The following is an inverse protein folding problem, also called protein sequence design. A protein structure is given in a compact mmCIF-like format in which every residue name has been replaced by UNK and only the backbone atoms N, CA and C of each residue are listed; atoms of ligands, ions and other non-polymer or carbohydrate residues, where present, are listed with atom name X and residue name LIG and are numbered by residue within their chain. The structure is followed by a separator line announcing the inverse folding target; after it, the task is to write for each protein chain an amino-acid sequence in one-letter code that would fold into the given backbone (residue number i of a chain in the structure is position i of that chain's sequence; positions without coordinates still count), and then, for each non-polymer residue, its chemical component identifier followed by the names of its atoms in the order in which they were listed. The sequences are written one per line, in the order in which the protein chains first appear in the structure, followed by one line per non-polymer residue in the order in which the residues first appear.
data_IF_027762996606
#
_entry.id   IF_027762996606
#
_cell.length_a   1.000
_cell.length_b   1.000
_cell.length_c   1.000
_cell.angle_alpha   90.00
_cell.angle_beta   90.00
_cell.angle_gamma   90.00
#
_symmetry.space_group_name_H-M   'P 1'
#
loop_
_entity.id
_entity.type
_entity.pdbx_description
1 polymer ?
#
# COMPACT_ATOMS: atom_id res chain seq x y z
N UNK A 1 16.46 1.00 6.99
CA UNK A 1 14.90 0.49 6.82
C UNK A 1 14.53 -0.76 7.11
N UNK A 2 13.92 -1.21 8.03
CA UNK A 2 13.23 -2.44 8.20
C UNK A 2 12.07 -2.69 7.47
N UNK A 3 11.05 -3.92 7.48
CA UNK A 3 10.31 -4.11 6.65
C UNK A 3 9.22 -3.01 6.48
N UNK A 4 8.62 -3.08 8.29
CA UNK A 4 7.52 -2.07 8.34
C UNK A 4 8.14 -0.50 8.38
N UNK A 5 8.98 -0.07 8.74
CA UNK A 5 8.91 1.39 7.77
C UNK A 5 8.97 1.53 6.38
N UNK A 6 9.27 0.34 5.51
CA UNK A 6 9.10 0.81 3.95
C UNK A 6 8.24 0.61 3.73
N UNK A 7 7.31 -0.34 4.12
CA UNK A 7 5.73 -0.63 3.97
C UNK A 7 4.83 0.67 4.44
N UNK A 8 4.97 1.20 5.48
CA UNK A 8 4.17 2.73 6.38
C UNK A 8 5.41 3.61 5.03
N UNK A 9 6.22 3.72 4.76
CA UNK A 9 6.65 4.68 3.52
C UNK A 9 5.85 4.68 2.61
N UNK A 10 5.67 3.16 1.51
CA UNK A 10 5.04 3.47 0.62
C UNK A 10 3.70 3.76 0.75
N UNK A 11 2.54 2.87 1.64
CA UNK A 11 1.36 3.19 2.39
C UNK A 11 1.20 4.96 1.95
N UNK A 12 1.84 5.71 2.81
CA UNK A 12 1.80 7.07 2.86
C UNK A 12 2.11 7.57 1.26
N UNK A 13 3.17 7.03 0.69
CA UNK A 13 2.94 7.65 -0.44
C UNK A 13 1.60 7.14 -1.71
N UNK A 14 1.77 6.19 -1.67
CA UNK A 14 -0.14 5.90 -2.02
C UNK A 14 -1.25 7.22 -1.67
N UNK A 15 -1.61 6.87 -0.61
CA UNK A 15 -2.65 7.89 0.24
C UNK A 15 -2.17 9.39 -0.47
N UNK A 16 -1.10 9.75 -0.39
CA UNK A 16 -0.42 11.33 -1.01
C UNK A 16 -0.98 11.28 -2.22
N UNK A 17 -0.75 10.23 -3.35
CA UNK A 17 -0.80 10.11 -4.50
C UNK A 17 -2.62 10.23 -4.47
N UNK A 18 -3.02 9.58 -3.75
CA UNK A 18 -4.71 9.17 -4.08
C UNK A 18 -5.52 10.82 -3.72
N UNK A 19 -5.00 11.64 -2.49
CA UNK A 19 -5.43 12.67 -1.91
C UNK A 19 -5.26 13.52 -2.70
N UNK A 20 -3.89 13.89 -3.72
CA UNK A 20 -3.70 14.18 -4.61
C UNK A 20 -4.67 14.69 -6.16
N UNK A 21 -5.00 13.69 -6.63
CA UNK A 21 -5.86 13.19 -7.42
C UNK A 21 -7.10 13.64 -7.23
N UNK A 22 -7.30 12.99 -5.74
CA UNK A 22 -9.03 13.53 -5.64
C UNK A 22 -9.25 14.88 -5.35
N UNK A 23 -7.92 15.75 -5.15
CA UNK A 23 -8.39 17.38 -5.04
C UNK A 23 -7.94 17.74 -6.84
N UNK A 24 -7.72 17.07 -7.53
CA UNK A 24 -7.71 17.39 -9.33
C UNK A 24 -8.86 16.76 -9.95
N UNK A 25 -9.47 17.73 -10.39
CA UNK A 25 -10.31 17.27 -11.33
C UNK A 25 -10.05 16.66 -12.92
N UNK A 26 -9.26 16.11 -12.57
CA UNK A 26 -8.28 15.82 -13.87
C UNK A 26 -9.31 14.96 -14.87
N UNK A 27 -9.27 14.28 -15.87
CA UNK A 27 -9.88 13.26 -16.77
C UNK A 27 -9.35 12.49 -16.37
N UNK A 28 -7.58 12.18 -16.23
CA UNK A 28 -7.19 10.81 -15.79
C UNK A 28 -7.04 10.83 -14.39
N UNK A 29 -7.68 11.14 -13.65
CA UNK A 29 -7.77 11.17 -12.00
C UNK A 29 -8.40 9.86 -11.71
N UNK A 30 -9.44 9.79 -12.22
CA UNK A 30 -9.75 8.81 -11.74
C UNK A 30 -9.46 7.07 -11.73
N UNK A 31 -8.56 7.15 -13.44
CA UNK A 31 -7.73 5.73 -13.36
C UNK A 31 -6.74 6.39 -12.21
N UNK A 32 -6.24 7.22 -12.26
CA UNK A 32 -4.63 6.62 -11.47
C UNK A 32 -5.21 6.76 -10.32
N UNK A 33 -6.39 7.25 -9.29
CA UNK A 33 -7.00 6.91 -7.74
C UNK A 33 -6.38 5.36 -7.73
N UNK A 34 -7.75 4.70 -9.05
CA UNK A 34 -8.15 3.06 -8.59
C UNK A 34 -6.81 2.19 -9.11
N UNK A 35 -5.75 3.07 -9.46
CA UNK A 35 -4.08 2.38 -9.70
C UNK A 35 -3.77 1.91 -8.53
N UNK A 36 -3.90 3.53 -7.62
CA UNK A 36 -2.89 3.55 -6.35
C UNK A 36 -3.86 3.33 -5.40
N UNK A 37 -5.19 2.64 -5.20
CA UNK A 37 -6.06 2.10 -4.24
C UNK A 37 -5.80 1.06 -4.61
N UNK A 38 -6.13 0.26 -5.67
CA UNK A 38 -5.28 -0.92 -5.82
C UNK A 38 -3.50 -1.67 -5.78
N UNK A 39 -2.72 -0.71 -5.97
CA UNK A 39 -1.47 -0.61 -5.61
C UNK A 39 -1.38 -0.29 -3.86
N UNK A 40 -2.20 -0.27 -3.33
CA UNK A 40 -2.32 -0.20 -1.77
C UNK A 40 -2.68 -1.30 -0.97
N UNK A 41 -4.08 -1.94 -1.86
CA UNK A 41 -4.06 -3.34 -1.42
C UNK A 41 -3.24 -4.20 -1.50
N UNK A 42 -2.34 -4.22 -2.79
CA UNK A 42 -1.62 -5.68 -2.66
C UNK A 42 -0.54 -5.43 -1.87
N UNK A 43 -0.10 -3.96 -1.54
CA UNK A 43 1.01 -3.90 -0.60
C UNK A 43 0.89 -4.54 0.63
N UNK A 44 -0.76 -4.18 1.11
CA UNK A 44 -0.81 -4.56 2.45
C UNK A 44 -1.23 -5.83 2.38
N UNK A 45 -1.59 -6.80 1.49
CA UNK A 45 -2.12 -8.16 1.46
C UNK A 45 -0.85 -8.78 1.47
N UNK A 46 0.62 -8.54 0.73
CA UNK A 46 1.71 -9.26 0.49
C UNK A 46 2.66 -8.35 2.22
N UNK A 47 2.54 -7.72 2.57
CA UNK A 47 2.94 -7.54 3.92
C UNK A 47 2.78 -7.87 5.16
N UNK A 48 0.74 -8.94 4.81
CA UNK A 48 0.63 -9.36 5.90
C UNK A 48 0.71 -11.18 5.51
N UNK A 49 1.24 -11.23 4.49
CA UNK A 49 1.74 -13.23 3.44
C UNK A 49 3.25 -12.55 4.45
N UNK A 50 3.55 -11.91 3.92
CA UNK A 50 5.28 -12.07 4.71
C UNK A 50 5.20 -12.10 6.72
N UNK A 51 4.22 -11.70 7.12
CA UNK A 51 4.14 -11.25 8.22
C UNK A 51 4.08 -12.73 8.81
N UNK A 52 2.57 -13.64 8.15
CA UNK A 52 2.46 -15.29 8.31
C UNK A 52 3.64 -16.03 8.51
N UNK A 53 4.65 -15.57 7.24
CA UNK A 53 5.76 -16.85 7.47
C UNK A 53 6.48 -16.97 8.29
N UNK A 54 6.67 -15.57 9.22
CA UNK A 54 7.20 -15.80 10.25
C UNK A 54 6.58 -16.43 11.98
N UNK A 55 5.34 -16.27 11.57
CA UNK A 55 4.88 -16.75 12.76
C UNK A 55 4.16 -18.49 12.71
N UNK A 56 4.43 -19.16 11.41
CA UNK A 56 4.14 -20.42 10.95
C UNK A 56 5.71 -21.09 11.46
N UNK A 57 6.50 -20.31 11.34
CA UNK A 57 7.88 -20.83 11.74
C UNK A 57 8.01 -21.51 13.54
N UNK A 58 7.40 -21.00 14.34
CA UNK A 58 7.62 -21.24 15.59
C UNK A 58 6.93 -22.00 16.46
N UNK A 59 6.11 -23.29 16.24
CA UNK A 59 5.13 -23.96 17.05
C UNK A 59 5.86 -24.38 17.86
N UNK A 60 6.01 -23.66 19.18
CA UNK A 60 6.40 -24.40 20.66
C UNK A 60 5.34 -24.18 21.60
#
# INVERSE_FOLDING_TARGET
MNLDEKVDLERRIFIRLINKHKQQQDIFSTAMILAYEHGLQVLEEVYELSKQDTEEEYPF
#
